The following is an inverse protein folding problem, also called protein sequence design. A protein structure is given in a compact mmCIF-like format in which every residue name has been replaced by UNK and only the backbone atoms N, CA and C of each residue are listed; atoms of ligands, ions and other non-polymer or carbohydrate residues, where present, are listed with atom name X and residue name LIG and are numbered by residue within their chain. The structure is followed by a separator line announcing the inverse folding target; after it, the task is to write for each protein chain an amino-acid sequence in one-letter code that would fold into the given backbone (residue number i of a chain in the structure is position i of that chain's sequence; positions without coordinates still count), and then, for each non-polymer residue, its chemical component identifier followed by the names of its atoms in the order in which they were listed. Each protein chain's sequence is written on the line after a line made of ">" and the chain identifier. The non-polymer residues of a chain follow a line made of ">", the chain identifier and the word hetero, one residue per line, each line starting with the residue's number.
data_IF_020723025725
#
_entry.id   IF_020723025725
#
_cell.length_a   1.000
_cell.length_b   1.000
_cell.length_c   1.000
_cell.angle_alpha   90.00
_cell.angle_beta   90.00
_cell.angle_gamma   90.00
#
_symmetry.space_group_name_H-M   'P 1'
#
loop_
_entity.id
_entity.type
_entity.pdbx_description
1 polymer ?
#
# COMPACT_ATOMS: atom_id res chain seq x y z
N UNK A 1 35.51 21.95 -1.71
CA UNK A 1 34.26 21.87 -0.40
C UNK A 1 33.08 21.77 -1.52
N UNK A 2 32.31 21.07 -1.90
CA UNK A 2 31.31 20.89 -2.42
C UNK A 2 30.07 20.59 -1.68
N UNK A 3 28.97 20.94 -1.50
CA UNK A 3 27.87 20.90 -0.80
C UNK A 3 26.70 20.83 -1.56
N UNK A 4 26.11 19.96 -2.44
CA UNK A 4 25.05 19.63 -3.10
C UNK A 4 23.19 19.37 -1.76
N UNK A 5 22.66 20.32 -1.76
CA UNK A 5 21.35 20.32 -0.69
C UNK A 5 20.49 19.64 -2.01
N UNK A 6 19.52 18.99 -1.51
CA UNK A 6 18.00 19.11 -2.42
C UNK A 6 18.10 18.49 -3.99
N UNK A 7 17.68 17.32 -3.75
CA UNK A 7 17.37 16.34 -5.24
C UNK A 7 15.50 16.30 -4.42
N UNK A 8 15.10 17.24 -5.31
CA UNK A 8 13.96 17.39 -5.63
C UNK A 8 13.38 16.58 -6.59
N UNK A 9 13.02 15.54 -5.91
CA UNK A 9 11.79 14.44 -6.99
C UNK A 9 10.61 14.79 -7.28
N UNK A 10 10.35 15.72 -8.41
CA UNK A 10 8.62 15.64 -8.92
C UNK A 10 8.97 15.01 -9.94
N UNK A 11 8.56 13.86 -9.87
CA UNK A 11 8.38 13.11 -11.22
C UNK A 11 7.05 13.80 -11.71
N UNK A 12 6.99 14.46 -12.36
CA UNK A 12 5.50 14.89 -13.27
C UNK A 12 6.17 14.18 -14.67
N UNK A 13 4.99 13.29 -15.18
CA UNK A 13 5.29 12.73 -16.38
C UNK A 13 5.80 13.91 -17.39
N UNK A 14 6.33 14.70 -17.93
CA UNK A 14 6.58 15.12 -19.34
C UNK A 14 6.48 14.17 -20.58
N UNK A 15 5.80 13.76 -20.71
CA UNK A 15 5.60 12.80 -22.52
C UNK A 15 5.43 14.41 -23.22
N UNK A 16 6.59 14.74 -24.05
CA UNK A 16 7.00 14.72 -25.26
C UNK A 16 5.73 14.59 -26.12
N UNK A 17 5.15 15.13 -26.60
CA UNK A 17 4.64 14.91 -27.53
C UNK A 17 4.52 16.59 -28.84
N UNK A 18 5.59 15.93 -29.62
CA UNK A 18 5.78 16.71 -30.65
C UNK A 18 4.21 17.11 -31.86
N UNK A 19 3.63 18.29 -31.60
CA UNK A 19 2.33 18.46 -32.56
C UNK A 19 2.46 18.42 -34.31
N UNK A 20 2.37 17.38 -34.39
CA UNK A 20 2.02 17.70 -35.93
C UNK A 20 0.26 17.97 -36.35
N UNK A 21 0.22 18.95 -37.21
CA UNK A 21 -0.80 19.46 -37.31
C UNK A 21 -1.46 18.55 -38.18
N UNK A 22 -2.76 18.00 -37.36
CA UNK A 22 -3.70 17.02 -38.38
C UNK A 22 -4.26 16.28 -37.50
N UNK A 23 -5.56 16.39 -37.42
CA UNK A 23 -6.20 15.74 -36.16
C UNK A 23 -6.49 14.02 -36.08
N UNK A 24 -6.14 14.15 -35.09
CA UNK A 24 -6.29 12.76 -33.81
C UNK A 24 -6.78 13.28 -32.91
N UNK A 25 -8.25 12.65 -32.40
CA UNK A 25 -8.30 12.94 -30.80
C UNK A 25 -6.92 12.37 -29.94
N UNK A 26 -7.20 12.96 -29.07
CA UNK A 26 -6.24 12.80 -27.97
C UNK A 26 -7.09 11.80 -26.86
N UNK A 27 -6.73 10.25 -26.93
CA UNK A 27 -7.24 9.72 -26.31
C UNK A 27 -6.82 10.16 -24.58
N UNK A 28 -8.14 10.70 -24.32
CA UNK A 28 -7.97 10.95 -22.62
C UNK A 28 -7.08 10.04 -21.94
N UNK A 29 -5.85 10.68 -21.74
CA UNK A 29 -5.12 9.33 -20.63
C UNK A 29 -5.40 9.42 -19.13
N UNK A 30 -6.15 8.29 -18.85
CA UNK A 30 -6.64 7.85 -17.84
C UNK A 30 -5.63 8.65 -16.88
N UNK A 31 -6.33 9.33 -15.89
CA UNK A 31 -5.17 10.05 -14.67
C UNK A 31 -5.03 8.86 -13.41
N UNK A 32 -5.33 7.98 -13.70
CA UNK A 32 -5.48 6.66 -12.88
C UNK A 32 -4.02 7.13 -11.94
N UNK A 33 -4.17 7.16 -10.30
CA UNK A 33 -3.20 7.51 -9.56
C UNK A 33 -2.80 5.82 -8.99
N UNK A 34 -1.37 5.47 -8.49
CA UNK A 34 -0.74 4.13 -8.47
C UNK A 34 -1.34 4.46 -7.10
N UNK A 35 -1.16 2.66 -6.82
CA UNK A 35 -0.89 2.61 -4.98
C UNK A 35 1.05 2.28 -5.30
N UNK A 36 1.35 3.38 -3.92
CA UNK A 36 2.53 3.61 -3.86
C UNK A 36 3.68 2.97 -2.30
N UNK A 37 4.35 2.37 -2.32
CA UNK A 37 5.10 2.11 -1.42
C UNK A 37 6.73 2.06 -1.07
N UNK A 38 6.97 2.21 -0.33
CA UNK A 38 8.57 1.78 -0.29
C UNK A 38 9.08 0.48 0.27
N UNK A 39 10.15 -0.21 0.00
CA UNK A 39 10.80 -1.26 0.02
C UNK A 39 11.79 -1.08 0.50
N UNK A 40 12.63 -1.70 1.50
CA UNK A 40 14.30 -1.90 1.25
C UNK A 40 14.64 -3.32 0.61
N UNK A 41 15.84 -3.17 0.25
CA UNK A 41 16.84 -4.07 -0.37
C UNK A 41 17.85 -4.01 0.20
N UNK A 42 18.26 -5.35 1.36
CA UNK A 42 19.27 -5.13 2.54
C UNK A 42 20.45 -5.80 2.21
N UNK A 43 20.73 -6.27 0.57
CA UNK A 43 21.56 -6.87 0.51
C UNK A 43 21.84 -7.14 -2.03
N UNK A 44 22.65 -6.63 -2.20
CA UNK A 44 22.94 -6.85 -3.86
C UNK A 44 22.49 -8.29 -4.21
N UNK A 45 21.71 -7.99 -4.75
CA UNK A 45 20.82 -9.23 -5.99
C UNK A 45 19.99 -10.00 -5.07
N UNK A 46 19.50 -8.76 -3.70
CA UNK A 46 18.14 -9.21 -2.88
C UNK A 46 16.93 -8.99 -3.73
N UNK A 47 15.52 -9.61 -3.46
CA UNK A 47 14.61 -9.58 -4.17
C UNK A 47 13.54 -8.58 -3.25
N UNK A 48 12.07 -8.53 -4.28
CA UNK A 48 11.38 -7.91 -3.29
C UNK A 48 10.15 -8.13 -4.01
N UNK A 49 8.93 -8.97 -3.09
CA UNK A 49 7.70 -10.03 -3.74
C UNK A 49 6.92 -9.36 -3.37
N UNK A 50 5.76 -8.84 -4.15
CA UNK A 50 4.54 -8.31 -3.99
C UNK A 50 3.60 -9.12 -4.20
N UNK A 51 3.24 -9.57 -3.27
CA UNK A 51 2.06 -10.82 -2.71
C UNK A 51 0.96 -11.47 -2.92
N UNK A 52 0.44 -11.31 -3.82
CA UNK A 52 -0.84 -11.08 -4.26
C UNK A 52 -1.55 -12.82 -3.78
N UNK A 53 -2.30 -12.90 -2.75
CA UNK A 53 -3.23 -13.85 -2.07
C UNK A 53 -4.46 -14.59 -2.72
N UNK A 54 -4.58 -14.23 -4.00
CA UNK A 54 -5.87 -14.40 -4.73
C UNK A 54 -5.42 -14.00 -5.82
N UNK A 55 -6.73 -14.19 -7.11
CA UNK A 55 -6.94 -13.69 -7.53
C UNK A 55 -7.30 -11.94 -7.80
N UNK A 56 -6.42 -11.44 -8.87
CA UNK A 56 -5.97 -10.00 -9.33
C UNK A 56 -5.98 -9.79 -10.33
N UNK A 57 -6.90 -8.85 -11.35
CA UNK A 57 -6.97 -7.93 -12.57
C UNK A 57 -5.41 -8.09 -13.31
N UNK A 58 -5.54 -7.51 -14.15
CA UNK A 58 -4.02 -7.52 -14.85
C UNK A 58 -4.08 -5.91 -14.42
N UNK A 59 -2.36 -6.20 -13.83
CA UNK A 59 -1.64 -4.94 -13.44
C UNK A 59 -0.12 -4.74 -13.66
N UNK A 60 0.47 -3.30 -13.89
CA UNK A 60 1.83 -3.10 -14.04
C UNK A 60 2.57 -2.51 -12.97
N UNK A 61 3.61 -3.30 -12.85
CA UNK A 61 4.23 -3.11 -11.34
C UNK A 61 5.61 -2.30 -12.25
N UNK A 62 5.51 -0.71 -11.75
CA UNK A 62 7.35 0.00 -11.87
C UNK A 62 8.10 -0.34 -10.16
N UNK A 63 9.17 -0.67 -10.46
CA UNK A 63 10.07 -1.32 -9.56
C UNK A 63 10.82 -0.29 -9.04
N UNK A 64 11.08 0.93 -9.39
CA UNK A 64 11.54 1.85 -8.88
C UNK A 64 13.42 1.81 -9.38
N UNK A 65 13.78 0.77 -10.20
CA UNK A 65 14.96 0.59 -10.85
C UNK A 65 15.11 0.56 -12.41
N UNK A 66 13.85 1.02 -13.09
CA UNK A 66 13.47 1.81 -14.42
C UNK A 66 13.36 0.08 -15.23
N UNK A 67 12.92 -0.75 -14.15
CA UNK A 67 12.34 -1.87 -14.64
C UNK A 67 10.88 -2.55 -14.37
N UNK A 68 10.20 -2.72 -15.27
CA UNK A 68 8.73 -2.76 -15.74
C UNK A 68 7.76 -3.90 -15.80
N UNK A 69 7.55 -4.14 -15.31
CA UNK A 69 6.26 -5.36 -15.51
C UNK A 69 5.29 -5.32 -15.76
N UNK A 70 4.75 -5.32 -17.17
CA UNK A 70 3.65 -4.93 -17.93
C UNK A 70 2.67 -6.23 -18.03
N UNK A 71 1.55 -5.89 -17.91
CA UNK A 71 0.21 -7.12 -17.73
C UNK A 71 -0.06 -8.61 -17.29
N UNK A 72 1.09 -7.93 -16.02
CA UNK A 72 1.16 -9.14 -15.21
C UNK A 72 -0.20 -9.00 -14.27
N UNK A 73 -0.10 -10.71 -13.68
CA UNK A 73 -1.26 -11.41 -12.99
C UNK A 73 -0.36 -11.95 -11.82
N UNK A 74 -1.21 -11.81 -10.39
CA UNK A 74 -0.63 -13.36 -9.77
C UNK A 74 0.48 -12.40 -8.51
N UNK A 75 1.01 -13.22 -8.15
CA UNK A 75 2.35 -12.67 -7.37
C UNK A 75 3.58 -12.50 -8.06
N UNK A 76 4.15 -11.42 -8.23
CA UNK A 76 5.42 -10.47 -8.93
C UNK A 76 6.57 -11.02 -7.58
N UNK A 77 7.68 -11.42 -8.26
CA UNK A 77 9.13 -11.07 -7.61
C UNK A 77 10.29 -10.25 -8.30
N UNK A 78 10.68 -9.51 -8.03
CA UNK A 78 12.07 -8.59 -8.42
C UNK A 78 12.97 -8.69 -7.47
N UNK A 79 14.37 -8.92 -8.85
CA UNK A 79 15.85 -8.60 -7.89
C UNK A 79 16.51 -7.08 -8.29
N UNK A 80 16.92 -6.51 -7.12
CA UNK A 80 17.83 -5.88 -7.40
C UNK A 80 19.43 -5.98 -7.15
N UNK A 81 19.96 -5.10 -8.53
CA UNK A 81 21.78 -5.54 -8.55
C UNK A 81 21.77 -4.69 -7.19
N UNK A 82 21.67 -3.38 -6.82
CA UNK A 82 22.01 -2.78 -5.64
C UNK A 82 20.96 -3.02 -4.37
N UNK A 83 21.87 -2.77 -3.11
CA UNK A 83 20.69 -1.98 -2.36
C UNK A 83 20.28 -0.92 -2.30
N UNK A 84 19.14 -0.81 -0.93
CA UNK A 84 18.56 0.20 -1.29
C UNK A 84 17.28 0.30 -0.95
N UNK A 85 16.53 1.66 -0.54
CA UNK A 85 15.21 1.79 -0.85
C UNK A 85 14.45 1.96 -1.78
N UNK A 86 13.90 1.01 -2.76
CA UNK A 86 12.95 1.63 -3.85
C UNK A 86 11.76 1.83 -3.83
N UNK A 87 11.29 2.68 -4.35
CA UNK A 87 9.38 3.23 -4.60
C UNK A 87 9.04 2.51 -5.79
N UNK A 88 8.13 1.35 -5.17
CA UNK A 88 7.29 0.49 -6.15
C UNK A 88 6.26 1.64 -6.75
N UNK A 89 5.53 1.45 -7.66
CA UNK A 89 4.40 1.80 -7.79
C UNK A 89 3.57 1.15 -9.03
N UNK A 90 2.26 0.57 -8.61
CA UNK A 90 1.26 -0.35 -9.21
C UNK A 90 0.24 0.69 -9.56
N UNK A 91 -0.53 -0.17 -10.70
CA UNK A 91 -1.71 0.93 -11.43
C UNK A 91 -2.21 -0.19 -12.31
N UNK A 92 -2.81 -0.48 -12.53
CA UNK A 92 -4.36 -1.44 -13.15
C UNK A 92 -5.07 -2.05 -12.31
N UNK A 93 -5.92 -3.00 -12.58
CA UNK A 93 -6.13 -3.58 -11.35
C UNK A 93 -5.74 -4.55 -10.50
N UNK A 94 -5.02 -4.01 -9.50
CA UNK A 94 -4.30 -4.26 -8.37
C UNK A 94 -5.51 -4.31 -7.30
N UNK A 95 -5.92 -5.78 -6.65
CA UNK A 95 -7.19 -5.88 -5.87
C UNK A 95 -6.51 -6.30 -4.46
N UNK A 96 -5.57 -6.54 -4.16
CA UNK A 96 -5.21 -7.09 -3.36
C UNK A 96 -3.59 -7.49 -3.06
N UNK A 97 -3.00 -6.68 -1.65
CA UNK A 97 -1.97 -7.66 -1.43
C UNK A 97 -1.68 -8.39 -0.05
N UNK A 98 -1.28 -9.46 0.40
CA UNK A 98 -1.35 -10.34 0.98
C UNK A 98 0.12 -10.59 1.39
N UNK A 99 0.80 -9.85 2.77
CA UNK A 99 2.07 -10.21 3.41
C UNK A 99 1.92 -10.98 4.22
N UNK A 100 0.90 -11.36 5.14
CA UNK A 100 0.78 -12.95 5.61
C UNK A 100 1.85 -13.06 6.69
N UNK A 101 2.47 -11.97 7.42
CA UNK A 101 3.46 -12.18 8.15
C UNK A 101 4.58 -13.05 7.94
N UNK A 102 4.93 -12.96 6.43
CA UNK A 102 6.18 -13.43 5.76
C UNK A 102 7.45 -12.76 6.09
N UNK A 103 8.63 -13.47 5.51
CA UNK A 103 9.86 -12.49 5.72
C UNK A 103 10.07 -10.87 4.95
N UNK A 104 9.19 -11.56 3.75
CA UNK A 104 8.89 -10.23 3.10
C UNK A 104 8.64 -9.29 3.64
N UNK A 105 7.57 -9.20 4.43
CA UNK A 105 6.74 -8.31 5.33
C UNK A 105 7.66 -6.86 5.77
N UNK A 106 8.67 -7.40 6.79
CA UNK A 106 9.47 -6.98 6.80
C UNK A 106 10.29 -5.80 5.97
N UNK A 107 10.31 -5.89 4.68
CA UNK A 107 10.89 -5.03 3.71
C UNK A 107 10.21 -3.74 3.56
N UNK A 108 8.70 -3.52 3.82
CA UNK A 108 7.79 -3.09 3.51
C UNK A 108 7.80 -1.55 4.44
N UNK A 109 8.42 -0.50 4.10
CA UNK A 109 9.00 0.48 4.82
C UNK A 109 7.98 1.89 4.80
N UNK A 110 6.76 1.64 3.72
CA UNK A 110 5.84 2.53 3.74
C UNK A 110 4.95 2.68 2.74
N UNK A 111 3.67 2.71 3.24
CA UNK A 111 2.57 3.04 2.60
C UNK A 111 2.75 4.83 1.81
N UNK A 112 2.67 4.88 0.93
CA UNK A 112 3.06 6.64 0.52
C UNK A 112 1.94 6.85 -0.14
N UNK A 113 1.16 6.01 -0.71
CA UNK A 113 0.13 6.37 -1.87
C UNK A 113 -1.17 5.24 -1.70
N UNK A 114 -2.31 5.28 -1.89
CA UNK A 114 -3.49 4.39 -1.86
C UNK A 114 -3.57 4.33 -3.39
N UNK A 115 -4.03 5.32 -4.06
CA UNK A 115 -4.08 5.63 -5.32
C UNK A 115 -6.08 5.41 -5.65
N UNK A 116 -5.92 4.37 -6.84
CA UNK A 116 -7.80 4.52 -7.44
C UNK A 116 -7.93 3.34 -7.65
N UNK A 117 -7.05 2.29 -6.85
CA UNK A 117 -7.38 0.77 -6.37
C UNK A 117 -8.56 0.60 -5.92
N UNK A 118 -9.42 -0.15 -6.30
CA UNK A 118 -10.56 -0.77 -5.54
C UNK A 118 -10.42 -1.89 -4.64
N UNK A 119 -9.99 -1.64 -3.96
CA UNK A 119 -9.61 -2.95 -3.05
C UNK A 119 -11.07 -4.38 -2.81
N UNK A 120 -10.72 -5.24 -3.51
CA UNK A 120 -11.10 -6.32 -2.89
C UNK A 120 -11.06 -7.08 -1.68
N UNK A 121 -9.82 -7.43 -1.28
CA UNK A 121 -10.02 -7.71 0.69
C UNK A 121 -8.43 -7.05 1.52
N UNK A 122 -8.55 -6.59 2.05
CA UNK A 122 -7.20 -6.16 3.08
C UNK A 122 -7.01 -6.96 4.13
N UNK A 123 -7.88 -8.55 3.90
CA UNK A 123 -6.65 -9.17 5.18
C UNK A 123 -5.39 -9.79 4.60
N UNK A 124 -4.63 -9.89 6.14
CA UNK A 124 -3.18 -9.88 6.58
C UNK A 124 -2.58 -8.94 5.24
N UNK A 125 -2.95 -8.10 4.73
CA UNK A 125 -2.12 -6.90 3.85
C UNK A 125 -1.20 -6.56 4.38
N UNK A 126 -1.13 -6.25 5.33
CA UNK A 126 0.03 -5.46 5.99
C UNK A 126 0.84 -6.35 6.96
N UNK A 127 0.54 -7.80 7.67
CA UNK A 127 0.52 -8.32 8.54
C UNK A 127 1.87 -8.51 8.65
N UNK A 128 2.67 -7.91 9.34
CA UNK A 128 3.99 -8.64 9.90
C UNK A 128 5.21 -7.26 9.54
N UNK A 129 4.21 -5.91 8.66
CA UNK A 129 5.26 -5.09 8.28
C UNK A 129 5.99 -3.97 9.22
N UNK A 130 6.66 -4.86 10.18
CA UNK A 130 7.26 -4.34 11.80
C UNK A 130 7.58 -3.21 11.25
N UNK A 131 8.11 -2.63 10.18
CA UNK A 131 9.31 -1.06 10.03
C UNK A 131 8.17 -0.61 9.05
N UNK A 132 7.08 -1.11 8.66
CA UNK A 132 6.23 -0.10 7.97
C UNK A 132 5.71 1.08 9.24
N UNK A 133 6.24 2.32 8.68
CA UNK A 133 5.22 4.10 8.85
C UNK A 133 3.96 4.62 7.70
N UNK A 134 3.23 5.17 7.88
CA UNK A 134 1.83 5.51 7.32
C UNK A 134 2.72 6.76 6.65
N UNK A 135 2.64 6.90 4.86
CA UNK A 135 2.81 8.44 5.09
C UNK A 135 1.52 9.11 3.72
N UNK A 136 1.03 7.85 3.56
CA UNK A 136 -0.36 8.01 2.68
C UNK A 136 -1.27 9.36 3.07
N UNK A 137 -1.18 10.49 1.84
CA UNK A 137 -2.45 11.44 2.33
C UNK A 137 -4.26 11.17 1.90
N UNK A 138 -4.02 10.14 1.12
CA UNK A 138 -5.21 9.89 0.56
C UNK A 138 -5.70 8.45 0.89
N UNK A 139 -7.20 7.81 0.56
CA UNK A 139 -7.78 7.10 1.37
C UNK A 139 -7.72 5.74 0.44
N UNK A 140 -7.81 4.70 0.99
CA UNK A 140 -7.92 3.18 0.11
C UNK A 140 -9.81 3.83 -0.58
N UNK A 141 -10.06 3.01 -2.07
CA UNK A 141 -11.45 2.64 -2.02
C UNK A 141 -11.75 0.94 -1.05
N UNK A 142 -12.17 1.18 -0.13
CA UNK A 142 -12.87 0.21 0.64
C UNK A 142 -14.32 -0.32 0.16
N UNK A 143 -15.12 0.22 -0.85
CA UNK A 143 -16.13 0.03 -0.79
C UNK A 143 -16.25 -1.67 -1.43
N UNK A 144 -15.51 -1.80 -1.91
CA UNK A 144 -15.42 -3.62 -2.30
C UNK A 144 -14.88 -4.88 -0.88
N UNK A 145 -14.57 -3.89 -0.03
CA UNK A 145 -13.43 -4.80 1.34
C UNK A 145 -14.69 -5.40 1.90
N UNK A 146 -14.87 -6.28 2.66
CA UNK A 146 -15.77 -6.59 3.11
C UNK A 146 -14.90 -7.54 4.82
N UNK A 147 -13.49 -7.64 4.41
CA UNK A 147 -12.55 -8.37 5.15
C UNK A 147 -11.29 -7.30 5.73
N UNK A 148 -10.93 -6.91 6.67
CA UNK A 148 -10.02 -5.98 7.26
C UNK A 148 -8.84 -6.96 8.17
N UNK A 149 -9.33 -8.43 8.02
CA UNK A 149 -8.65 -9.54 9.56
C UNK A 149 -7.44 -9.37 9.74
N UNK A 150 -6.40 -9.36 10.69
CA UNK A 150 -4.64 -8.97 10.78
C UNK A 150 -4.53 -8.19 9.35
N UNK A 151 -4.78 -7.33 8.84
CA UNK A 151 -4.60 -6.32 7.78
C UNK A 151 -3.09 -5.54 8.61
N UNK A 152 -3.18 -5.39 9.70
CA UNK A 152 -1.85 -4.45 10.59
C UNK A 152 -1.30 -5.19 11.61
N UNK A 153 -1.71 -6.40 12.22
CA UNK A 153 -1.35 -7.19 12.78
C UNK A 153 0.36 -7.35 12.66
N UNK A 154 1.08 -7.38 14.05
CA UNK A 154 2.24 -7.27 14.17
C UNK A 154 2.73 -6.03 13.28
N UNK A 155 2.17 -5.26 12.97
CA UNK A 155 2.95 -3.57 12.49
C UNK A 155 3.32 -3.06 13.38
N UNK A 156 4.37 -3.28 13.86
CA UNK A 156 4.68 -2.59 15.05
C UNK A 156 5.00 -0.94 15.41
N UNK A 157 5.83 -0.15 14.06
CA UNK A 157 5.92 1.01 13.51
C UNK A 157 4.72 1.79 13.15
N UNK A 158 3.88 1.19 12.82
CA UNK A 158 2.81 1.37 11.92
C UNK A 158 1.80 2.49 12.91
N UNK A 159 1.67 3.71 12.78
CA UNK A 159 0.99 4.89 13.06
C UNK A 159 0.10 5.87 12.21
N UNK A 160 -0.89 5.90 12.28
CA UNK A 160 -1.78 6.66 11.00
C UNK A 160 -3.19 7.11 11.10
N UNK A 161 -3.56 8.53 10.82
CA UNK A 161 -5.00 9.40 10.85
C UNK A 161 -5.62 8.44 9.99
N UNK A 162 -6.54 7.26 10.67
CA UNK A 162 -7.41 6.53 9.26
C UNK A 162 -8.91 7.25 9.22
N UNK A 163 -8.86 8.44 10.05
CA UNK A 163 -10.20 8.78 9.78
C UNK A 163 -11.37 9.20 8.49
N UNK A 164 -10.05 9.28 7.06
CA UNK A 164 -10.78 9.48 6.13
C UNK A 164 -10.71 7.77 5.59
N UNK A 165 -11.00 6.63 6.15
CA UNK A 165 -11.55 5.47 5.41
C UNK A 165 -12.65 5.19 5.67
N UNK A 166 -13.42 4.85 4.78
CA UNK A 166 -15.23 4.66 4.67
C UNK A 166 -14.71 3.23 4.77
N UNK A 167 -15.52 2.52 5.99
CA UNK A 167 -15.35 1.31 6.61
C UNK A 167 -16.70 0.41 7.10
N UNK A 168 -17.49 1.22 5.66
CA UNK A 168 -19.82 0.96 5.98
C UNK A 168 -19.55 -0.57 5.45
N UNK A 169 -19.02 -0.97 4.46
CA UNK A 169 -18.82 -2.52 3.94
C UNK A 169 -18.35 -3.53 4.87
N UNK A 170 -17.50 -3.15 5.79
CA UNK A 170 -16.53 -3.99 6.66
C UNK A 170 -17.44 -4.64 7.46
N UNK A 171 -17.30 -6.28 7.28
CA UNK A 171 -17.89 -6.82 8.51
C UNK A 171 -17.21 -7.24 9.02
N UNK A 172 -15.68 -7.94 8.96
CA UNK A 172 -14.38 -8.62 9.65
C UNK A 172 -13.33 -7.72 9.90
N UNK A 173 -13.31 -7.09 11.54
CA UNK A 173 -12.00 -6.41 11.46
C UNK A 173 -11.38 -6.87 13.14
N UNK A 174 -11.16 -8.20 12.79
CA UNK A 174 -10.92 -9.43 13.80
C UNK A 174 -9.11 -9.11 13.75
N UNK A 175 -8.51 -9.19 14.81
CA UNK A 175 -7.12 -9.50 15.03
C UNK A 175 -6.26 -7.51 13.79
N UNK A 176 -7.00 -6.77 13.37
CA UNK A 176 -6.59 -6.34 12.22
C UNK A 176 -5.24 -5.19 13.16
N UNK A 177 -5.27 -4.84 14.46
CA UNK A 177 -4.26 -4.43 15.02
C UNK A 177 -3.40 -4.41 16.30
N UNK A 178 -3.40 -6.12 15.84
CA UNK A 178 -2.59 -7.05 17.08
C UNK A 178 -1.73 -6.56 17.29
N UNK A 179 -0.74 -6.89 17.91
CA UNK A 179 0.21 -6.21 18.28
C UNK A 179 1.06 -5.18 17.58
N UNK A 180 0.50 -4.28 17.18
CA UNK A 180 0.66 -3.11 16.45
C UNK A 180 1.35 -1.28 17.15
N UNK A 181 2.22 -2.22 17.62
CA UNK A 181 2.49 -1.35 19.67
C UNK A 181 2.58 0.10 19.52
N UNK A 182 2.64 0.67 18.31
CA UNK A 182 2.85 2.03 18.17
C UNK A 182 1.64 2.61 17.79
N UNK A 183 0.55 2.05 17.26
CA UNK A 183 -0.71 2.56 16.85
C UNK A 183 -1.53 2.97 17.75
N UNK A 184 -1.40 4.69 17.54
CA UNK A 184 -2.37 5.59 18.50
C UNK A 184 -3.45 6.20 17.15
N UNK A 185 -3.42 5.97 15.82
CA UNK A 185 -4.24 6.48 14.62
C UNK A 185 -5.34 7.02 15.07
N UNK A 186 -5.78 7.97 14.75
CA UNK A 186 -7.55 8.25 14.19
C UNK A 186 -8.49 7.43 13.59
N UNK A 187 -9.36 6.83 14.55
CA UNK A 187 -10.20 5.69 14.08
C UNK A 187 -11.48 6.37 14.33
N UNK A 188 -12.13 7.42 14.67
CA UNK A 188 -13.51 7.92 15.26
C UNK A 188 -14.61 8.12 14.38
N UNK A 189 -13.99 8.07 13.18
CA UNK A 189 -15.22 8.20 11.98
C UNK A 189 -15.53 7.16 10.97
N UNK A 190 -14.94 5.66 11.55
CA UNK A 190 -15.19 4.37 11.44
C UNK A 190 -16.44 4.10 11.52
N UNK A 191 -17.45 3.66 10.51
CA UNK A 191 -18.53 2.75 10.46
C UNK A 191 -18.47 1.76 10.63
N UNK A 192 -18.95 1.34 12.24
CA UNK A 192 -18.87 -0.63 12.61
C UNK A 192 -20.05 -0.76 12.67
N UNK A 193 -21.21 -0.33 12.16
CA UNK A 193 -22.50 -0.87 11.96
C UNK A 193 -22.63 -2.14 11.38
N UNK A 194 -21.90 -2.64 10.01
CA UNK A 194 -21.74 -3.58 9.68
C UNK A 194 -20.37 -4.69 9.95
N UNK A 195 -20.04 -4.22 11.18
CA UNK A 195 -19.02 -5.24 11.55
C UNK A 195 -19.85 -6.34 12.46
N UNK A 196 -18.97 -7.67 12.52
CA UNK A 196 -19.75 -8.57 13.20
C UNK A 196 -18.53 -9.33 13.95
N UNK A 197 -17.41 -9.50 13.69
CA UNK A 197 -16.25 -9.26 14.35
C UNK A 197 -15.09 -8.86 14.23
N UNK A 198 -14.56 -7.92 15.40
CA UNK A 198 -13.99 -7.12 16.33
C UNK A 198 -12.16 -8.19 17.46
N UNK A 199 -12.90 -9.18 17.46
CA UNK A 199 -11.42 -10.45 18.43
C UNK A 199 -10.85 -9.90 18.06
N UNK A 200 -9.77 -10.09 18.84
CA UNK A 200 -8.55 -9.40 19.72
C UNK A 200 -7.77 -8.49 18.57
N UNK A 201 -8.80 -7.51 18.18
CA UNK A 201 -8.40 -6.20 17.42
C UNK A 201 -7.36 -5.29 17.63
N UNK A 202 -7.33 -4.87 19.03
CA UNK A 202 -6.67 -4.15 20.10
C UNK A 202 -5.50 -4.61 20.79
N UNK A 203 -5.41 -6.46 20.70
CA UNK A 203 -4.42 -6.78 21.75
C UNK A 203 -3.10 -6.83 21.48
N UNK A 204 -2.44 -6.25 22.50
CA UNK A 204 -0.86 -6.11 22.84
C UNK A 204 -0.73 -4.52 21.96
N UNK A 205 -1.79 -3.74 22.14
CA UNK A 205 -1.52 -2.81 21.50
C UNK A 205 -1.49 -1.83 22.14
N UNK A 206 -0.46 -1.09 23.08
CA UNK A 206 -0.19 -0.78 23.87
C UNK A 206 -0.27 0.45 23.64
N UNK A 207 -0.31 1.14 22.84
CA UNK A 207 -0.17 2.88 22.70
C UNK A 207 -1.68 3.48 22.49
N UNK A 208 -2.53 2.40 22.44
CA UNK A 208 -3.97 2.27 21.66
C UNK A 208 -5.24 3.20 22.83
N UNK A 209 -5.35 4.71 22.78
CA UNK A 209 -5.95 4.91 23.48
C UNK A 209 -7.40 5.87 23.06
N UNK A 210 -7.60 6.02 21.65
CA UNK A 210 -8.67 5.68 20.74
C UNK A 210 -9.83 5.54 21.53
N UNK A 211 -10.94 6.28 20.71
CA UNK A 211 -12.59 6.15 20.82
C UNK A 211 -12.90 5.50 19.90
N UNK A 212 -13.53 4.20 20.37
CA UNK A 212 -14.27 3.30 19.16
C UNK A 212 -15.97 3.43 19.50
N UNK A 213 -16.76 3.63 18.35
CA UNK A 213 -18.08 3.90 18.49
C UNK A 213 -18.64 2.92 17.87
#
# INVERSE_FOLDING_TARGET
>A
MMHPHAILVLLLALVVVAASPGGMEAAAQTDAEPFVTTWRVDAAGGNVTIPVGGASGTYTVYWGDGTVDVDVTGTQNHTYADTGNYTISISGDFTRIHLDGQPNALKLLSIDQWGDMQWESMASAFEGASDMVYNATDSPDLSAVTNMSWMFAGATSFNGDLSSWDTSSVTDMSVMFYNASSFNGNISKWDTSSVTDMSWMFADTSSFNGDIS
#
